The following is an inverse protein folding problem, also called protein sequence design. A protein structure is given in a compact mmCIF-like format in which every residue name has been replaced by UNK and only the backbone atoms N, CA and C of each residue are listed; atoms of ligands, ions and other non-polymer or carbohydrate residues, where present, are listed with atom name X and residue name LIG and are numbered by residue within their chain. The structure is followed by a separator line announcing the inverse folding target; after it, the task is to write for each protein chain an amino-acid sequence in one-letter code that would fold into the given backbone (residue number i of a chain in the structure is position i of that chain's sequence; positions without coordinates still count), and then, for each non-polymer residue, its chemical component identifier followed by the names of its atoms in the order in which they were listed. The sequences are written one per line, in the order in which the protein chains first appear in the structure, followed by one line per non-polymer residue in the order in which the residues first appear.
data_IF_098538166491
#
_entry.id   IF_098538166491
#
_cell.length_a   1.000
_cell.length_b   1.000
_cell.length_c   1.000
_cell.angle_alpha   90.00
_cell.angle_beta   90.00
_cell.angle_gamma   90.00
#
_symmetry.space_group_name_H-M   'P 1'
#
loop_
_entity.id
_entity.type
_entity.pdbx_description
1 polymer ?
#
# COMPACT_ATOMS: atom_id res chain seq x y z
N UNK A 1 19.55 -10.93 -22.58
CA UNK A 1 18.17 -10.90 -22.22
C UNK A 1 17.39 -10.49 -21.14
N UNK A 2 16.90 -9.28 -21.22
CA UNK A 2 16.54 -8.71 -19.82
C UNK A 2 15.77 -9.52 -19.07
N UNK A 3 16.05 -9.17 -17.54
CA UNK A 3 15.09 -10.14 -16.82
C UNK A 3 13.54 -9.85 -16.77
N UNK A 4 13.28 -8.66 -17.71
CA UNK A 4 11.73 -8.28 -17.62
C UNK A 4 11.45 -9.11 -18.40
N UNK A 5 12.10 -9.34 -19.92
CA UNK A 5 11.32 -10.44 -20.92
C UNK A 5 11.73 -11.62 -20.55
N UNK A 6 12.35 -12.02 -19.62
CA UNK A 6 12.78 -13.54 -18.92
C UNK A 6 11.31 -13.82 -18.03
N UNK A 7 10.48 -12.74 -17.03
CA UNK A 7 10.34 -13.20 -16.38
C UNK A 7 8.91 -13.40 -16.62
N UNK A 8 7.78 -13.02 -17.70
CA UNK A 8 7.17 -13.82 -17.86
C UNK A 8 6.40 -14.84 -18.67
N UNK A 9 7.47 -15.29 -19.09
CA UNK A 9 7.05 -16.69 -19.87
C UNK A 9 7.27 -18.13 -18.96
N UNK A 10 8.40 -17.17 -17.60
CA UNK A 10 8.24 -18.24 -16.46
C UNK A 10 7.52 -18.07 -15.52
N UNK A 11 6.77 -16.65 -15.51
CA UNK A 11 5.60 -16.31 -14.50
C UNK A 11 4.47 -17.66 -15.25
N UNK A 12 4.22 -17.58 -16.40
CA UNK A 12 3.13 -18.43 -17.09
C UNK A 12 3.51 -19.61 -16.54
N UNK A 13 4.67 -20.10 -16.96
CA UNK A 13 5.02 -21.67 -16.62
C UNK A 13 4.94 -22.60 -15.66
N UNK A 14 4.90 -21.37 -14.28
CA UNK A 14 5.40 -21.77 -12.90
C UNK A 14 4.39 -21.56 -12.11
N UNK A 15 3.72 -20.48 -12.33
CA UNK A 15 2.10 -19.86 -11.83
C UNK A 15 1.13 -20.16 -12.25
N UNK A 16 0.49 -21.67 -13.05
CA UNK A 16 -0.62 -21.93 -13.58
C UNK A 16 -1.84 -20.36 -14.05
N UNK A 17 -0.60 -19.38 -15.13
CA UNK A 17 -1.43 -18.26 -15.67
C UNK A 17 -1.92 -17.22 -14.74
N UNK A 18 -1.70 -17.39 -13.83
CA UNK A 18 -1.96 -16.05 -12.35
C UNK A 18 -1.69 -15.09 -13.24
N UNK A 19 -2.54 -13.58 -12.70
CA UNK A 19 -2.25 -12.62 -13.04
C UNK A 19 -0.65 -12.24 -12.77
N UNK A 20 0.06 -11.02 -13.37
CA UNK A 20 1.27 -10.67 -13.56
C UNK A 20 1.35 -9.92 -11.90
N UNK A 21 2.61 -10.12 -11.56
CA UNK A 21 2.45 -9.22 -10.31
C UNK A 21 2.69 -7.74 -10.04
N UNK A 22 2.17 -7.35 -9.16
CA UNK A 22 1.96 -5.59 -9.00
C UNK A 22 4.15 -5.30 -8.21
N UNK A 23 4.18 -4.37 -9.04
CA UNK A 23 5.55 -4.17 -8.25
C UNK A 23 5.35 -2.69 -7.86
N UNK A 24 6.42 -2.35 -6.71
CA UNK A 24 6.11 -1.04 -6.74
C UNK A 24 7.68 -0.66 -5.79
N UNK A 25 7.82 0.82 -6.33
CA UNK A 25 9.09 1.56 -5.44
C UNK A 25 8.92 2.49 -5.05
N UNK A 26 9.71 3.28 -4.55
CA UNK A 26 10.28 4.85 -3.76
C UNK A 26 10.56 5.63 -4.93
N UNK A 27 10.67 6.64 -5.26
CA UNK A 27 11.32 7.51 -6.08
C UNK A 27 10.97 9.19 -5.32
N UNK A 28 11.97 10.13 -5.39
CA UNK A 28 11.76 11.32 -5.31
C UNK A 28 11.63 12.17 -6.63
N UNK A 29 11.55 11.18 -7.75
CA UNK A 29 11.70 11.83 -9.34
C UNK A 29 10.01 12.64 -9.67
N UNK A 30 9.81 13.17 -10.39
CA UNK A 30 8.24 13.07 -10.95
C UNK A 30 8.89 12.85 -12.20
N UNK A 31 7.32 12.39 -12.78
CA UNK A 31 7.34 11.81 -14.28
C UNK A 31 7.00 10.14 -14.37
N UNK A 32 6.87 9.74 -12.91
CA UNK A 32 7.39 8.29 -13.36
C UNK A 32 6.05 7.47 -13.57
N UNK A 33 4.98 8.76 -13.12
CA UNK A 33 3.14 8.05 -13.30
C UNK A 33 3.08 9.36 -12.82
N UNK A 34 1.76 9.87 -13.38
CA UNK A 34 0.57 11.15 -12.54
C UNK A 34 0.35 10.62 -11.51
N UNK A 35 0.78 11.68 -10.55
CA UNK A 35 0.41 11.55 -9.08
C UNK A 35 -1.47 11.14 -9.10
N UNK A 36 -1.91 10.23 -8.12
CA UNK A 36 -3.13 10.42 -8.12
C UNK A 36 -3.88 11.59 -7.22
N UNK A 37 -4.41 12.24 -7.80
CA UNK A 37 -5.12 13.32 -7.35
C UNK A 37 -5.70 12.60 -5.85
N UNK A 38 -5.99 13.49 -4.38
CA UNK A 38 -6.40 13.63 -3.46
C UNK A 38 -8.48 13.27 -3.97
N UNK A 39 -8.50 12.14 -3.34
CA UNK A 39 -10.35 11.93 -3.80
C UNK A 39 -10.48 10.97 -4.74
N UNK A 40 -9.36 11.02 -5.77
CA UNK A 40 -9.76 10.36 -7.24
C UNK A 40 -9.62 8.89 -6.84
N UNK A 41 -8.69 8.31 -6.35
CA UNK A 41 -9.06 6.79 -5.84
C UNK A 41 -9.49 6.60 -5.07
N UNK A 42 -10.17 5.05 -4.74
CA UNK A 42 -10.37 4.25 -3.65
C UNK A 42 -10.29 4.80 -1.85
N UNK A 43 -11.10 4.72 -1.36
CA UNK A 43 -10.78 5.43 0.30
C UNK A 43 -9.00 4.45 0.75
N UNK A 44 -9.00 3.16 0.49
CA UNK A 44 -8.21 2.03 0.50
C UNK A 44 -7.18 2.04 -0.61
N UNK A 45 -5.63 2.52 -0.44
CA UNK A 45 -4.58 1.70 -1.29
C UNK A 45 -5.01 0.78 -2.13
N UNK A 46 -5.14 -0.48 -0.99
CA UNK A 46 -5.68 -1.57 -1.73
C UNK A 46 -6.44 -1.37 -2.88
N UNK A 47 -7.82 -0.86 -2.10
CA UNK A 47 -8.62 -0.63 -3.38
C UNK A 47 -8.05 -0.21 -4.99
N UNK A 48 -7.40 0.85 -4.73
CA UNK A 48 -6.64 1.66 -5.55
C UNK A 48 -6.10 0.49 -6.71
N UNK A 49 -5.20 -0.90 -5.86
CA UNK A 49 -4.42 -1.71 -6.49
C UNK A 49 -5.44 -2.33 -8.16
N UNK A 50 -6.34 -2.50 -7.50
CA UNK A 50 -7.42 -3.05 -9.09
C UNK A 50 -6.94 -2.16 -10.14
N UNK A 51 -6.74 -1.22 -10.33
CA UNK A 51 -6.36 0.08 -11.62
C UNK A 51 -5.28 -0.42 -11.89
N UNK A 52 -4.23 -1.14 -11.06
CA UNK A 52 -3.02 -1.50 -11.50
C UNK A 52 -2.85 -2.41 -12.08
N UNK A 53 -4.08 -3.51 -11.22
CA UNK A 53 -4.19 -5.02 -12.10
C UNK A 53 -4.78 -5.04 -13.57
N UNK A 54 -5.63 -4.00 -13.89
CA UNK A 54 -5.54 -3.76 -15.34
C UNK A 54 -4.58 -2.74 -16.07
N UNK A 55 -3.44 -3.11 -15.92
CA UNK A 55 -2.48 -2.28 -16.29
C UNK A 55 -2.45 -0.88 -16.25
N UNK A 56 -2.91 -0.19 -15.56
CA UNK A 56 -2.85 1.83 -15.06
C UNK A 56 -1.62 1.38 -14.10
N UNK A 57 -0.97 2.52 -14.38
CA UNK A 57 0.70 2.79 -13.48
C UNK A 57 -0.13 4.07 -12.66
N UNK A 58 0.08 3.71 -11.12
CA UNK A 58 -0.54 4.52 -10.26
C UNK A 58 0.74 5.61 -9.26
N UNK A 59 0.50 6.64 -8.99
CA UNK A 59 1.72 7.23 -8.13
C UNK A 59 0.77 8.08 -6.65
N UNK A 60 1.42 7.69 -5.68
CA UNK A 60 0.78 8.11 -4.57
C UNK A 60 1.91 8.97 -3.74
N UNK A 61 1.80 10.15 -2.98
CA UNK A 61 2.43 10.71 -2.31
C UNK A 61 1.56 10.47 -0.94
N UNK A 62 2.16 11.53 0.70
CA UNK A 62 1.17 11.70 1.56
C UNK A 62 -0.28 11.92 1.19
N UNK A 63 -0.29 13.20 0.59
CA UNK A 63 -1.92 13.66 0.22
C UNK A 63 -2.56 13.07 -0.28
N UNK A 64 -2.31 12.24 -1.86
CA UNK A 64 -3.01 11.26 -2.64
C UNK A 64 -3.60 10.30 -1.42
N UNK A 65 -3.00 9.63 -0.86
CA UNK A 65 -3.57 8.17 0.19
C UNK A 65 -4.59 8.71 0.71
N UNK A 66 -5.59 7.96 0.75
CA UNK A 66 -7.32 8.39 1.33
C UNK A 66 -7.11 8.08 3.26
N UNK A 67 -6.44 6.70 2.87
CA UNK A 67 -6.74 5.90 4.72
C UNK A 67 -5.63 6.35 5.38
N UNK A 68 -5.94 6.38 6.70
CA UNK A 68 -4.59 6.08 7.76
C UNK A 68 -3.59 5.06 7.68
N UNK A 69 -4.56 3.69 7.42
CA UNK A 69 -3.72 2.26 7.25
C UNK A 69 -2.61 2.44 6.32
N UNK A 70 -3.11 3.27 5.12
CA UNK A 70 -2.36 3.46 4.15
C UNK A 70 -1.28 4.32 4.26
N UNK A 71 -1.32 5.27 5.17
CA UNK A 71 -0.10 6.86 4.96
C UNK A 71 0.90 5.84 6.16
N UNK A 72 -0.04 5.13 6.86
CA UNK A 72 1.08 4.50 8.04
C UNK A 72 1.82 3.60 7.47
N UNK A 73 1.40 2.75 6.81
CA UNK A 73 2.57 1.34 6.17
C UNK A 73 2.66 1.11 4.91
N UNK A 74 2.66 2.82 4.24
CA UNK A 74 3.15 3.10 3.06
C UNK A 74 4.44 3.82 3.47
N UNK A 75 4.44 4.76 4.60
CA UNK A 75 5.53 5.04 5.30
C UNK A 75 5.41 6.52 5.18
N UNK A 76 4.11 7.09 5.18
CA UNK A 76 4.05 8.69 4.99
C UNK A 76 3.48 9.32 6.20
N UNK A 77 3.11 8.38 7.27
CA UNK A 77 2.57 9.01 8.39
C UNK A 77 3.67 7.93 9.89
N UNK A 78 3.75 8.55 10.97
CA UNK A 78 4.21 8.31 11.82
C UNK A 78 3.44 7.68 13.05
N UNK A 79 2.19 8.93 13.35
CA UNK A 79 1.05 8.67 14.21
C UNK A 79 -0.08 8.01 13.46
N UNK A 80 -0.18 7.38 14.66
CA UNK A 80 -1.71 6.45 15.06
C UNK A 80 -2.34 7.03 15.76
N UNK A 81 -3.79 7.12 15.43
CA UNK A 81 -5.18 7.50 16.30
C UNK A 81 -4.91 7.23 17.23
N UNK A 82 -5.70 8.42 18.11
CA UNK A 82 -5.93 7.85 19.48
C UNK A 82 -6.58 6.73 19.86
N UNK A 83 -6.42 5.94 20.56
CA UNK A 83 -7.56 4.96 20.93
C UNK A 83 -7.25 3.65 20.16
N UNK A 84 -6.56 3.88 18.97
CA UNK A 84 -6.22 2.61 18.46
C UNK A 84 -6.19 0.97 18.97
N UNK A 85 -6.26 0.79 20.02
CA UNK A 85 -6.14 -0.42 20.76
C UNK A 85 -7.84 -0.84 20.63
N UNK A 86 -8.38 -0.02 20.69
CA UNK A 86 -10.01 0.05 20.87
C UNK A 86 -10.41 -0.49 19.65
N UNK A 87 -10.10 0.93 18.96
CA UNK A 87 -10.38 0.64 16.92
C UNK A 87 -9.93 -0.91 16.75
N UNK A 88 -9.08 -0.99 16.66
CA UNK A 88 -8.47 -2.40 16.21
C UNK A 88 -8.96 -3.62 16.78
N UNK A 89 -9.57 -3.77 18.01
CA UNK A 89 -10.77 -4.89 18.84
C UNK A 89 -12.12 -4.10 19.03
N UNK A 90 -12.53 -3.71 20.13
CA UNK A 90 -13.96 -4.42 20.56
C UNK A 90 -14.41 -3.04 20.51
N UNK A 91 -13.63 -1.62 19.94
CA UNK A 91 -14.30 -0.45 19.97
C UNK A 91 -14.49 -0.08 21.26
N UNK A 92 -15.28 1.56 21.77
CA UNK A 92 -15.63 2.29 22.94
C UNK A 92 -17.03 2.31 22.71
N UNK A 93 -18.03 1.75 23.41
CA UNK A 93 -19.68 1.72 23.41
C UNK A 93 -19.86 3.41 23.42
N UNK A 94 -21.06 3.70 22.01
CA UNK A 94 -21.21 4.99 21.86
C UNK A 94 -19.93 6.07 21.50
N UNK A 95 -18.80 5.76 20.90
CA UNK A 95 -17.63 6.68 20.90
C UNK A 95 -16.75 6.21 19.81
N UNK A 96 -16.46 4.99 19.24
CA UNK A 96 -15.67 4.34 18.44
C UNK A 96 -15.96 2.57 17.76
N UNK A 97 -16.48 2.74 16.70
CA UNK A 97 -17.12 0.99 16.43
C UNK A 97 -15.29 0.64 16.35
N UNK A 98 -15.37 -0.35 16.70
CA UNK A 98 -14.24 -1.58 16.38
C UNK A 98 -14.27 -2.62 15.73
N UNK A 99 -12.95 -2.71 14.20
CA UNK A 99 -12.46 -4.06 13.53
C UNK A 99 -12.32 -4.82 14.18
N UNK A 100 -12.94 -5.41 15.18
CA UNK A 100 -12.46 -6.92 15.91
C UNK A 100 -11.41 -7.83 14.97
N UNK A 101 -10.00 -6.97 14.44
CA UNK A 101 -8.95 -7.60 14.02
C UNK A 101 -8.37 -8.74 15.15
N UNK A 102 -8.43 -7.85 16.97
CA UNK A 102 -7.89 -8.07 17.77
C UNK A 102 -8.41 -8.12 18.84
N UNK A 103 -8.68 -9.44 19.85
CA UNK A 103 -9.58 -10.20 20.46
C UNK A 103 -9.66 -9.14 21.93
N UNK A 104 -8.91 -8.31 21.69
CA UNK A 104 -8.73 -7.79 22.98
C UNK A 104 -7.63 -6.41 23.03
N UNK A 105 -7.70 -5.11 23.57
CA UNK A 105 -6.58 -3.69 23.43
C UNK A 105 -5.87 -4.04 24.04
N UNK A 106 -5.36 -4.86 25.14
CA UNK A 106 -3.87 -4.95 25.71
C UNK A 106 -3.31 -6.11 24.77
N UNK A 107 -3.83 -6.64 23.83
CA UNK A 107 -2.97 -7.90 22.78
C UNK A 107 -2.65 -6.64 21.51
N UNK A 108 -3.49 -5.33 21.17
CA UNK A 108 -2.92 -4.62 20.44
C UNK A 108 -1.97 -3.53 21.03
N UNK A 109 -1.63 -3.25 22.40
CA UNK A 109 -0.53 -2.45 22.63
C UNK A 109 0.51 -3.39 22.86
N UNK A 110 0.20 -4.75 23.22
CA UNK A 110 1.37 -6.02 22.81
C UNK A 110 2.26 -5.68 21.04
N UNK A 111 1.17 -6.27 20.57
CA UNK A 111 1.53 -6.13 19.44
C UNK A 111 2.50 -4.90 19.19
N UNK A 112 1.82 -3.74 19.38
CA UNK A 112 1.97 -2.03 18.88
C UNK A 112 3.68 -2.03 19.64
N UNK A 113 4.08 -2.73 20.62
CA UNK A 113 5.46 -2.33 21.45
C UNK A 113 6.78 -3.10 20.41
N UNK A 114 6.55 -3.85 19.54
CA UNK A 114 7.16 -4.40 18.67
C UNK A 114 6.66 -4.48 16.58
N UNK A 115 5.85 -3.29 17.05
CA UNK A 115 5.76 -3.18 15.47
C UNK A 115 6.76 -2.29 14.54
N UNK A 116 7.19 -2.19 13.94
CA UNK A 116 8.28 -1.63 13.50
C UNK A 116 7.60 -0.18 12.69
N UNK A 117 8.51 0.81 12.80
CA UNK A 117 8.13 2.04 12.13
C UNK A 117 8.74 2.14 10.95
N UNK A 118 8.26 2.42 9.78
CA UNK A 118 8.62 2.59 8.98
C UNK A 118 8.44 4.01 8.16
N UNK A 119 9.38 4.64 7.72
CA UNK A 119 9.33 6.03 7.01
C UNK A 119 9.73 5.45 5.24
N UNK A 120 8.78 6.45 4.50
CA UNK A 120 9.02 6.18 2.88
C UNK A 120 10.21 6.94 2.44
N UNK A 121 11.00 6.52 1.81
CA UNK A 121 12.46 6.80 1.37
C UNK A 121 12.40 7.86 0.20
N UNK A 122 11.20 7.49 -0.08
CA UNK A 122 11.30 8.94 -1.73
C UNK A 122 9.60 9.48 -1.35
N UNK A 123 9.70 10.78 -1.65
CA UNK A 123 8.28 11.37 -1.59
C UNK A 123 6.77 10.75 -2.34
N UNK A 124 7.85 10.09 -3.43
CA UNK A 124 6.20 9.05 -4.08
C UNK A 124 6.54 7.80 -3.86
N UNK A 125 5.60 6.93 -4.19
CA UNK A 125 5.54 5.31 -4.30
C UNK A 125 4.97 5.35 -5.81
N UNK A 126 5.27 4.57 -6.24
CA UNK A 126 4.66 4.50 -7.87
C UNK A 126 4.38 2.37 -7.65
N UNK A 127 3.22 2.37 -8.17
CA UNK A 127 2.45 0.95 -8.45
C UNK A 127 3.30 0.52 -9.46
N UNK A 128 3.51 -0.29 -10.51
CA UNK A 128 2.97 -0.79 -11.87
C UNK A 128 3.01 -2.29 -11.97
N UNK A 129 1.82 -3.09 -12.94
CA UNK A 129 1.89 -4.15 -13.47
C UNK A 129 3.56 -4.23 -13.93
N UNK A 130 3.91 -6.00 -13.47
CA UNK A 130 5.10 -6.02 -13.88
C UNK A 130 5.68 -5.87 -15.47
N UNK A 131 4.71 -5.94 -16.41
CA UNK A 131 4.38 -5.50 -17.50
C UNK A 131 4.86 -4.13 -17.90
N UNK A 132 4.25 -3.54 -17.38
CA UNK A 132 4.09 -2.08 -17.53
C UNK A 132 5.15 -1.26 -16.63
N UNK A 133 6.69 -1.95 -16.20
CA UNK A 133 7.70 -1.92 -15.76
C UNK A 133 8.57 -1.11 -17.33
N UNK A 134 9.22 -0.01 -16.75
CA UNK A 134 10.44 0.57 -18.13
C UNK A 134 11.49 0.78 -17.71
N UNK A 135 12.24 0.56 -18.75
CA UNK A 135 13.61 0.48 -18.48
C UNK A 135 14.68 1.03 -17.74
N UNK A 136 15.25 0.92 -16.48
CA UNK A 136 15.90 1.32 -16.08
C UNK A 136 17.11 2.74 -17.26
N UNK A 137 16.84 4.08 -16.55
CA UNK A 137 17.45 5.07 -17.65
C UNK A 137 18.85 4.94 -16.89
#
# INVERSE_FOLDING_TARGET
MDIKDRFVPLWQRYFNNAELPIVFYYTSEEGHANPAKPGSVPRCVIGALTRVREGKTLSFDAESIGCFGGKRYLGFADRIMPNFEYFLSCGIPGKLEGERYKKSPELVKSLMKHAHTFKAPGRFIVFKRWDMLDKSK
#
